data_IF_421963573954
#
_entry.id   IF_421963573954
#
_cell.length_a   1.000
_cell.length_b   1.000
_cell.length_c   1.000
_cell.angle_alpha   90.00
_cell.angle_beta   90.00
_cell.angle_gamma   90.00
#
_symmetry.space_group_name_H-M   'P 1'
#
loop_
_entity.id
_entity.type
_entity.pdbx_description
1 polymer ?
#
# COMPACT_ATOMS: atom_id res chain seq x y z
N UNK A 1 40.11 -73.60 0.21
CA UNK A 1 39.23 -72.52 0.55
C UNK A 1 39.43 -70.95 0.32
N UNK A 2 40.45 -70.84 -0.69
CA UNK A 2 40.35 -69.23 -0.77
C UNK A 2 39.23 -68.58 -2.27
N UNK A 3 38.55 -69.85 -3.02
CA UNK A 3 37.59 -69.29 -3.34
C UNK A 3 36.29 -68.84 -3.12
N UNK A 4 35.92 -68.89 -1.85
CA UNK A 4 35.36 -68.59 -0.74
C UNK A 4 34.88 -67.38 -0.07
N UNK A 5 36.34 -67.23 0.26
CA UNK A 5 36.25 -65.97 1.01
C UNK A 5 36.57 -64.96 0.39
N UNK A 6 37.21 -65.14 -1.08
CA UNK A 6 37.53 -63.74 -1.91
C UNK A 6 35.34 -63.48 -2.42
N UNK A 7 34.94 -64.49 -2.42
CA UNK A 7 33.42 -64.28 -3.28
C UNK A 7 32.81 -63.58 -1.89
N UNK A 8 33.02 -63.79 -0.87
CA UNK A 8 32.42 -63.06 0.76
C UNK A 8 32.84 -61.70 0.77
N UNK A 9 34.37 -61.50 0.81
CA UNK A 9 34.81 -60.05 0.19
C UNK A 9 34.54 -59.55 -0.55
N UNK A 10 33.51 -60.01 -2.04
CA UNK A 10 33.52 -59.41 -3.11
C UNK A 10 31.70 -58.62 -2.58
N UNK A 11 31.42 -59.61 -2.26
CA UNK A 11 29.41 -59.28 -1.64
C UNK A 11 29.79 -58.29 -1.05
N UNK A 12 30.91 -58.41 0.29
CA UNK A 12 30.90 -57.29 0.87
C UNK A 12 30.70 -55.73 0.51
N UNK A 13 31.79 -55.78 -0.21
CA UNK A 13 32.53 -54.36 -0.86
C UNK A 13 31.27 -53.87 -1.83
N UNK A 14 30.58 -55.16 -2.46
CA UNK A 14 29.01 -54.40 -3.22
C UNK A 14 27.94 -54.51 -2.48
N UNK A 15 27.82 -54.67 -1.23
CA UNK A 15 26.88 -54.37 -0.23
C UNK A 15 26.91 -52.83 0.14
N UNK A 16 28.55 -52.55 0.85
CA UNK A 16 28.70 -51.14 1.25
C UNK A 16 28.34 -50.13 0.41
N UNK A 17 29.12 -50.42 -1.53
CA UNK A 17 29.18 -49.46 -2.46
C UNK A 17 27.38 -49.13 -2.49
N UNK A 18 26.40 -49.88 -2.63
CA UNK A 18 25.24 -49.94 -2.63
C UNK A 18 24.91 -49.03 -1.77
N UNK A 19 24.64 -49.31 -0.48
CA UNK A 19 24.68 -48.38 0.97
C UNK A 19 24.79 -46.73 0.63
N UNK A 20 26.04 -46.42 -0.08
CA UNK A 20 26.62 -45.52 0.16
C UNK A 20 25.81 -44.77 -1.25
N UNK A 21 25.68 -45.30 -2.13
CA UNK A 21 24.61 -44.40 -3.25
C UNK A 21 23.66 -44.24 -2.93
N UNK A 22 22.53 -45.22 -1.57
CA UNK A 22 21.85 -44.78 -1.38
C UNK A 22 21.71 -43.57 -0.53
N UNK A 23 22.37 -43.72 0.44
CA UNK A 23 22.67 -42.64 1.45
C UNK A 23 23.04 -41.20 0.54
N UNK A 24 23.76 -41.17 -0.47
CA UNK A 24 23.77 -40.22 -1.11
C UNK A 24 22.44 -39.74 -2.16
N UNK A 25 21.61 -39.98 -2.22
CA UNK A 25 20.10 -39.63 -3.05
C UNK A 25 19.76 -39.29 -1.88
N UNK A 26 19.18 -39.93 -0.51
CA UNK A 26 18.83 -39.58 0.10
C UNK A 26 19.17 -38.38 0.77
N UNK A 27 20.67 -37.72 0.59
CA UNK A 27 21.07 -36.63 1.20
C UNK A 27 20.29 -35.65 0.46
N UNK A 28 20.64 -35.67 -1.22
CA UNK A 28 20.27 -34.77 -2.33
C UNK A 28 18.74 -34.27 -1.99
N UNK A 29 17.98 -35.35 -1.62
CA UNK A 29 16.69 -35.54 -1.36
C UNK A 29 16.47 -34.71 -0.35
N UNK A 30 17.16 -34.56 0.98
CA UNK A 30 16.62 -33.54 2.12
C UNK A 30 17.38 -32.01 2.08
N UNK A 31 18.39 -32.27 0.77
CA UNK A 31 18.92 -30.78 0.82
C UNK A 31 17.90 -30.18 -0.41
N UNK A 32 17.31 -30.63 -1.07
CA UNK A 32 15.79 -30.44 -2.09
C UNK A 32 14.89 -29.79 -1.38
N UNK A 33 14.25 -30.67 -0.21
CA UNK A 33 13.09 -30.99 0.88
C UNK A 33 14.11 -29.01 1.47
N UNK A 34 15.05 -29.25 2.27
CA UNK A 34 15.20 -28.01 3.21
C UNK A 34 15.39 -26.77 2.61
N UNK A 35 15.95 -26.55 1.52
CA UNK A 35 15.90 -25.75 0.11
C UNK A 35 14.58 -24.88 0.05
N UNK A 36 13.49 -25.98 -0.67
CA UNK A 36 12.11 -25.93 -0.62
C UNK A 36 11.15 -25.08 0.75
N UNK A 37 11.26 -25.89 1.63
CA UNK A 37 11.35 -25.42 2.92
C UNK A 37 11.27 -23.82 3.66
N UNK A 38 12.67 -23.58 3.35
CA UNK A 38 13.36 -22.44 3.58
C UNK A 38 12.50 -21.33 2.37
N UNK A 39 12.47 -21.58 1.12
CA UNK A 39 11.85 -20.70 0.06
C UNK A 39 10.29 -20.38 0.52
N UNK A 40 9.54 -21.63 0.74
CA UNK A 40 8.17 -21.38 1.71
C UNK A 40 8.19 -20.42 2.69
N UNK A 41 8.55 -20.65 3.64
CA UNK A 41 9.08 -19.70 5.23
C UNK A 41 8.94 -18.64 4.51
N UNK A 42 10.24 -18.27 3.65
CA UNK A 42 10.04 -16.80 3.37
C UNK A 42 9.15 -16.09 2.60
N UNK A 43 8.45 -16.81 1.93
CA UNK A 43 7.44 -16.35 1.30
C UNK A 43 6.15 -16.18 1.66
N UNK A 44 5.72 -16.81 3.11
CA UNK A 44 5.02 -17.02 4.61
C UNK A 44 5.36 -15.81 4.91
N UNK A 45 6.51 -15.65 5.31
CA UNK A 45 6.96 -14.47 6.52
C UNK A 45 6.78 -12.77 5.37
N UNK A 46 7.08 -12.57 4.54
CA UNK A 46 6.39 -11.85 3.63
C UNK A 46 5.05 -11.29 3.54
N UNK A 47 4.43 -12.31 2.86
CA UNK A 47 2.97 -12.33 2.90
C UNK A 47 2.61 -11.86 4.34
N UNK A 48 2.62 -12.19 5.62
CA UNK A 48 2.40 -11.79 6.73
C UNK A 48 2.95 -10.67 6.75
N UNK A 49 4.19 -10.10 7.05
CA UNK A 49 4.67 -8.25 6.52
C UNK A 49 3.81 -7.22 6.33
N UNK A 50 3.59 -8.20 4.74
CA UNK A 50 2.78 -7.15 3.67
C UNK A 50 1.03 -7.04 3.84
N UNK A 51 0.59 -8.12 4.83
CA UNK A 51 -0.71 -8.00 5.22
C UNK A 51 -0.78 -6.96 6.12
N UNK A 52 -0.05 -6.94 7.43
CA UNK A 52 0.18 -6.22 8.66
C UNK A 52 0.58 -4.92 8.16
N UNK A 53 1.35 -4.51 6.91
CA UNK A 53 1.74 -3.37 6.63
C UNK A 53 0.33 -2.54 6.14
N UNK A 54 -0.25 -3.16 5.26
CA UNK A 54 -1.57 -3.50 4.66
C UNK A 54 -3.06 -2.63 5.45
N UNK A 55 -2.48 -3.91 6.69
CA UNK A 55 -4.13 -3.46 7.87
C UNK A 55 -3.42 -2.18 8.66
N UNK A 56 -2.33 -1.51 8.86
CA UNK A 56 -1.77 -0.63 9.70
C UNK A 56 -1.95 1.09 8.48
N UNK A 57 -1.78 0.69 6.91
CA UNK A 57 -2.39 1.49 6.63
C UNK A 57 -3.65 2.01 6.07
N UNK A 58 -4.31 1.24 6.57
CA UNK A 58 -6.02 0.90 6.03
C UNK A 58 -6.45 1.68 7.55
N UNK A 59 -5.71 1.51 8.75
CA UNK A 59 -6.29 1.95 9.97
C UNK A 59 -5.74 3.29 9.76
N UNK A 60 -4.68 4.03 9.22
CA UNK A 60 -4.13 5.35 9.31
C UNK A 60 -4.73 6.34 8.62
N UNK A 61 -5.16 5.30 7.25
CA UNK A 61 -6.52 6.46 6.37
C UNK A 61 -7.63 6.79 7.17
N UNK A 62 -8.47 5.45 7.53
CA UNK A 62 -9.22 5.51 8.38
C UNK A 62 -9.46 6.58 9.54
N UNK A 63 -8.19 7.45 10.30
CA UNK A 63 -7.83 7.85 11.02
C UNK A 63 -7.72 8.96 10.69
N UNK A 64 -7.10 9.26 9.40
CA UNK A 64 -7.24 10.87 8.74
C UNK A 64 -8.49 11.15 8.02
N UNK A 65 -9.31 10.35 7.56
CA UNK A 65 -10.49 10.28 7.36
C UNK A 65 -11.46 10.55 8.29
N UNK A 66 -11.45 10.43 9.91
CA UNK A 66 -12.62 11.11 10.50
C UNK A 66 -11.79 12.22 11.36
N UNK A 67 -10.26 12.16 10.94
CA UNK A 67 -10.00 13.97 11.50
C UNK A 67 -10.45 15.07 10.68
N UNK A 68 -10.43 14.72 8.92
CA UNK A 68 -10.72 15.94 8.09
C UNK A 68 -12.21 16.16 8.27
N UNK A 69 -13.05 14.40 8.69
CA UNK A 69 -14.70 14.84 9.03
C UNK A 69 -15.19 15.93 9.77
N UNK A 70 -14.32 15.91 11.37
CA UNK A 70 -14.10 16.65 12.10
C UNK A 70 -13.81 17.55 11.99
N UNK A 71 -12.69 17.84 11.12
CA UNK A 71 -12.12 19.32 10.79
C UNK A 71 -13.28 19.82 9.82
N UNK A 72 -13.77 19.49 9.08
CA UNK A 72 -15.44 19.90 7.68
C UNK A 72 -16.43 20.06 8.87
N UNK A 73 -16.95 19.27 9.60
CA UNK A 73 -17.71 19.93 10.34
C UNK A 73 -17.89 20.89 11.44
N UNK A 74 -16.58 20.97 11.69
CA UNK A 74 -15.95 22.48 12.57
C UNK A 74 -16.44 23.71 12.07
N UNK A 75 -15.61 23.49 10.81
CA UNK A 75 -15.14 24.62 9.56
C UNK A 75 -16.23 24.78 8.89
N UNK A 76 -17.53 23.78 9.29
CA UNK A 76 -18.96 24.53 8.69
C UNK A 76 -19.99 25.20 9.67
N UNK A 77 -19.61 24.66 11.06
CA UNK A 77 -19.83 25.59 11.70
C UNK A 77 -19.41 27.13 12.05
N UNK A 78 -18.06 26.86 11.92
CA UNK A 78 -17.36 27.94 11.36
C UNK A 78 -17.70 29.56 10.59
N UNK A 79 -18.38 28.32 10.01
CA UNK A 79 -18.97 29.03 8.48
C UNK A 79 -20.15 29.61 8.87
N UNK A 80 -21.06 29.15 9.09
CA UNK A 80 -22.44 29.46 9.66
C UNK A 80 -22.41 29.86 10.52
N UNK A 81 -21.34 30.54 11.23
CA UNK A 81 -21.45 31.54 12.71
C UNK A 81 -21.12 32.74 11.60
N UNK A 82 -20.31 32.82 10.76
CA UNK A 82 -19.92 34.17 10.28
C UNK A 82 -21.03 34.44 9.36
N UNK A 83 -21.87 33.58 8.48
CA UNK A 83 -22.92 33.82 7.76
C UNK A 83 -23.91 34.66 8.61
N UNK A 84 -24.18 34.48 10.06
CA UNK A 84 -25.12 35.21 10.61
C UNK A 84 -24.10 36.40 10.99
N UNK A 85 -23.23 36.57 11.41
CA UNK A 85 -22.58 37.68 12.25
C UNK A 85 -22.32 38.74 10.71
N UNK A 86 -22.53 38.39 9.70
CA UNK A 86 -22.21 38.65 8.62
C UNK A 86 -23.64 39.81 8.11
N UNK A 87 -24.94 38.59 8.49
CA UNK A 87 -26.18 39.10 8.35
C UNK A 87 -26.27 40.40 9.31
N UNK A 88 -26.09 40.05 10.37
CA UNK A 88 -26.46 41.46 11.53
C UNK A 88 -25.38 42.70 11.13
N UNK A 89 -24.32 42.67 10.87
CA UNK A 89 -23.50 43.98 9.98
C UNK A 89 -24.44 44.53 9.15
N UNK A 90 -25.42 43.06 8.26
CA UNK A 90 -25.50 44.34 7.06
C UNK A 90 -27.17 44.95 7.72
N UNK A 91 -27.64 44.52 8.59
CA UNK A 91 -28.97 45.44 8.79
C UNK A 91 -28.65 46.52 9.87
N UNK A 92 -27.43 46.91 10.24
CA UNK A 92 -26.95 48.19 10.80
C UNK A 92 -26.06 49.17 10.14
N UNK A 93 -26.02 48.88 9.11
CA UNK A 93 -25.80 49.50 7.44
C UNK A 93 -26.56 50.20 6.91
N UNK A 94 -27.94 49.60 6.82
CA UNK A 94 -29.22 49.81 6.20
C UNK A 94 -29.65 51.14 6.20
N UNK A 95 -29.69 51.86 7.16
CA UNK A 95 -29.95 53.57 7.43
C UNK A 95 -29.60 54.42 6.78
N UNK A 96 -28.43 54.26 6.43
CA UNK A 96 -27.99 55.66 5.55
C UNK A 96 -27.04 55.48 4.63
N UNK A 97 -27.42 54.63 3.02
CA UNK A 97 -26.83 54.64 2.01
C UNK A 97 -27.80 55.16 0.89
N UNK A 98 -28.48 56.73 0.89
CA UNK A 98 -28.77 57.18 0.07
C UNK A 98 -27.96 57.10 -1.42
N UNK A 99 -28.19 57.05 -2.30
CA UNK A 99 -27.53 57.19 -3.76
C UNK A 99 -26.52 56.14 -4.10
N UNK A 100 -27.07 55.39 -4.90
CA UNK A 100 -25.69 54.74 -5.90
C UNK A 100 -26.01 55.27 -7.13
N UNK A 101 -25.28 56.02 -8.04
CA UNK A 101 -24.96 56.26 -8.86
C UNK A 101 -24.66 55.09 -10.43
N UNK A 102 -25.17 55.36 -11.11
CA UNK A 102 -25.63 54.34 -11.92
C UNK A 102 -24.46 54.25 -12.74
N UNK A 103 -23.39 52.68 -12.81
CA UNK A 103 -22.01 52.58 -13.62
C UNK A 103 -21.03 52.15 -12.60
N UNK A 104 -21.05 50.95 -12.60
CA UNK A 104 -20.20 50.01 -12.47
C UNK A 104 -20.55 49.04 -12.76
N UNK A 105 -19.97 48.36 -13.84
CA UNK A 105 -19.79 46.87 -14.67
C UNK A 105 -18.44 46.00 -13.76
N UNK A 106 -18.94 45.69 -12.50
CA UNK A 106 -18.01 45.05 -11.59
C UNK A 106 -17.74 43.22 -12.67
N UNK A 107 -17.34 43.45 -13.59
CA UNK A 107 -17.22 42.18 -13.76
C UNK A 107 -16.42 40.89 -12.99
N UNK A 108 -16.57 40.87 -11.47
CA UNK A 108 -15.34 39.87 -10.76
C UNK A 108 -16.22 38.98 -10.62
N UNK A 109 -15.84 38.20 -12.05
CA UNK A 109 -15.84 36.60 -11.85
C UNK A 109 -14.83 35.70 -11.02
N UNK A 110 -15.50 35.42 -10.20
CA UNK A 110 -15.11 34.67 -9.11
C UNK A 110 -14.35 33.10 -9.46
N UNK A 111 -13.30 33.18 -9.87
CA UNK A 111 -12.16 32.27 -10.07
C UNK A 111 -11.61 31.46 -9.05
N UNK A 112 -12.37 30.68 -8.68
CA UNK A 112 -11.47 29.87 -7.41
C UNK A 112 -11.80 28.59 -7.49
N UNK A 113 -11.66 27.98 -9.00
CA UNK A 113 -11.05 26.97 -9.25
C UNK A 113 -9.41 26.60 -9.76
N UNK A 114 -8.61 26.28 -8.99
CA UNK A 114 -7.52 25.94 -9.06
C UNK A 114 -7.16 24.60 -10.27
N UNK A 115 -7.41 24.53 -10.99
CA UNK A 115 -7.64 23.12 -12.15
C UNK A 115 -6.39 22.42 -11.45
N UNK A 116 -6.82 21.33 -10.95
CA UNK A 116 -6.19 20.40 -10.40
C UNK A 116 -5.63 19.15 -11.18
N UNK A 117 -6.28 19.44 -12.37
CA UNK A 117 -6.17 18.28 -13.68
C UNK A 117 -4.74 17.98 -13.67
N UNK A 118 -4.15 18.66 -13.41
CA UNK A 118 -2.44 18.12 -13.90
C UNK A 118 -1.40 17.61 -12.24
N UNK A 119 -2.45 17.43 -11.41
CA UNK A 119 -2.06 16.93 -9.97
C UNK A 119 -2.25 15.15 -10.06
N UNK A 120 -3.08 14.39 -11.05
CA UNK A 120 -3.24 13.32 -11.65
C UNK A 120 -1.85 12.56 -11.10
N UNK A 121 -0.73 12.35 -10.28
CA UNK A 121 0.10 11.20 -10.30
C UNK A 121 -0.43 9.86 -10.37
N UNK A 122 -0.17 9.13 -11.82
CA UNK A 122 -0.17 8.20 -11.99
C UNK A 122 0.01 6.96 -10.94
N UNK A 123 -1.07 6.00 -11.28
CA UNK A 123 -0.55 4.81 -10.08
C UNK A 123 0.64 4.30 -10.67
N UNK A 124 0.70 3.62 -9.66
CA UNK A 124 2.50 2.54 -9.91
C UNK A 124 2.03 1.79 -11.39
N UNK A 125 0.75 0.98 -11.26
CA UNK A 125 0.58 0.36 -12.08
C UNK A 125 0.31 0.96 -13.84
N UNK A 126 -0.02 2.08 -13.64
CA UNK A 126 -0.07 2.56 -15.16
C UNK A 126 1.36 3.42 -15.31
N UNK A 127 2.10 3.19 -14.80
CA UNK A 127 3.48 3.32 -14.78
C UNK A 127 4.42 2.61 -15.69
N UNK A 128 4.45 1.05 -15.10
CA UNK A 128 5.12 0.40 -16.58
C UNK A 128 4.25 -0.15 -17.41
N UNK A 129 2.94 0.34 -17.65
CA UNK A 129 1.81 -0.02 -18.92
C UNK A 129 2.62 0.75 -19.71
N UNK A 130 3.31 1.98 -19.65
CA UNK A 130 4.10 3.22 -20.58
C UNK A 130 5.59 2.83 -20.90
N UNK A 131 6.00 1.86 -20.39
CA UNK A 131 7.30 2.00 -20.14
C UNK A 131 7.97 0.42 -21.18
N UNK A 132 6.64 0.04 -21.78
CA UNK A 132 6.56 -1.11 -22.85
C UNK A 132 6.29 -0.59 -24.25
N UNK A 133 6.88 0.68 -23.99
CA UNK A 133 7.06 0.89 -25.92
C UNK A 133 7.70 1.44 -26.39
#
# INVERSE_FOLDING_TARGET
MDKMENRELMKGVTVRMVKNVLMTIIAIALLIFIYKFMKYKRKISEYKRNREINEKMKMSREKKLQELEKEMIANKEKMKERVKKGEDEKKDKQSDASKQRPGSTDNSTFNHFRDYSNYYRPSIRNRYKNASS
#
